data_IF_276284028074
#
_entry.id   IF_276284028074
#
_cell.length_a   1.000
_cell.length_b   1.000
_cell.length_c   1.000
_cell.angle_alpha   90.00
_cell.angle_beta   90.00
_cell.angle_gamma   90.00
#
_symmetry.space_group_name_H-M   'P 1'
#
loop_
_entity.id
_entity.type
_entity.pdbx_description
1 polymer ?
#
# COMPACT_ATOMS: atom_id res chain seq x y z
N UNK A 1 -34.23 -14.00 5.89
CA UNK A 1 -32.87 -13.72 6.98
C UNK A 1 -31.90 -13.86 6.34
N UNK A 2 -31.71 -15.18 5.35
CA UNK A 2 -30.33 -15.48 5.47
C UNK A 2 -29.85 -14.72 3.59
N UNK A 3 -30.84 -14.83 2.83
CA UNK A 3 -30.64 -13.75 1.94
C UNK A 3 -30.43 -12.50 2.25
N UNK A 4 -30.82 -11.86 2.85
CA UNK A 4 -30.48 -10.51 3.08
C UNK A 4 -28.75 -10.02 3.73
N UNK A 5 -28.39 -11.72 4.47
CA UNK A 5 -26.74 -11.72 4.86
C UNK A 5 -26.23 -11.79 3.11
N UNK A 6 -26.62 -12.62 2.56
CA UNK A 6 -25.86 -12.56 1.33
C UNK A 6 -25.62 -11.38 0.65
N UNK A 7 -26.77 -10.38 0.14
CA UNK A 7 -26.61 -9.50 -0.49
C UNK A 7 -26.25 -8.09 0.54
N UNK A 8 -25.80 -8.09 1.86
CA UNK A 8 -24.75 -7.54 2.46
C UNK A 8 -23.21 -7.38 2.12
N UNK A 9 -22.75 -9.02 2.21
CA UNK A 9 -21.79 -9.39 1.43
C UNK A 9 -21.28 -8.90 0.39
N UNK A 10 -22.50 -9.39 -0.88
CA UNK A 10 -22.35 -8.64 -2.19
C UNK A 10 -22.47 -6.65 -2.11
N UNK A 11 -22.90 -6.11 -1.55
CA UNK A 11 -22.41 -4.90 -1.48
C UNK A 11 -21.42 -4.58 -0.56
N UNK A 12 -20.81 -5.07 0.09
CA UNK A 12 -19.35 -4.86 0.99
C UNK A 12 -18.71 -5.31 0.22
N UNK A 13 -18.20 -6.48 -0.65
CA UNK A 13 -17.27 -6.74 -1.65
C UNK A 13 -17.42 -5.22 -2.87
N UNK A 14 -18.15 -4.98 -3.47
CA UNK A 14 -18.68 -3.91 -4.23
C UNK A 14 -17.71 -2.63 -3.72
N UNK A 15 -18.26 -2.31 -2.45
CA UNK A 15 -17.81 -1.40 -1.80
C UNK A 15 -15.99 -1.25 -1.64
N UNK A 16 -15.63 -2.52 -1.05
CA UNK A 16 -14.15 -2.61 -1.06
C UNK A 16 -13.10 -2.42 -2.37
N UNK A 17 -14.10 -2.93 -3.67
CA UNK A 17 -13.34 -3.05 -4.96
C UNK A 17 -13.88 -1.59 -5.55
N UNK A 18 -14.83 -0.95 -4.97
CA UNK A 18 -14.80 0.73 -5.55
C UNK A 18 -14.11 1.72 -4.70
N UNK A 19 -13.87 1.28 -3.20
CA UNK A 19 -12.37 1.77 -2.65
C UNK A 19 -11.19 1.59 -3.07
N UNK A 20 -11.13 0.22 -3.05
CA UNK A 20 -9.74 0.07 -3.78
C UNK A 20 -9.37 0.38 -5.18
N UNK A 21 -9.71 0.68 -6.26
CA UNK A 21 -10.39 1.18 -7.35
C UNK A 21 -9.77 2.64 -7.21
N UNK A 22 -10.18 3.13 -6.65
CA UNK A 22 -10.12 4.72 -6.53
C UNK A 22 -9.05 5.28 -5.87
N UNK A 23 -8.27 4.28 -5.05
CA UNK A 23 -6.71 4.70 -3.95
C UNK A 23 -6.02 3.90 -5.32
N UNK A 24 -5.97 3.08 -6.03
CA UNK A 24 -4.95 2.47 -7.05
C UNK A 24 -5.19 3.25 -8.42
N UNK A 25 -6.18 3.65 -8.34
CA UNK A 25 -6.20 4.59 -9.43
C UNK A 25 -5.56 6.01 -9.67
N UNK A 26 -4.89 6.58 -8.33
CA UNK A 26 -4.21 7.73 -8.07
C UNK A 26 -2.61 6.91 -8.33
N UNK A 27 -2.69 6.13 -7.74
CA UNK A 27 -1.38 5.31 -6.98
C UNK A 27 -0.93 5.00 -8.79
N UNK A 28 -1.58 4.30 -9.22
CA UNK A 28 -1.56 3.52 -11.00
C UNK A 28 -1.13 5.06 -11.88
N UNK A 29 -1.69 5.78 -12.05
CA UNK A 29 -1.26 7.21 -12.90
C UNK A 29 -0.14 8.26 -12.21
N UNK A 30 0.27 7.85 -10.94
CA UNK A 30 0.91 8.85 -10.19
C UNK A 30 2.50 8.19 -10.81
N UNK A 31 3.33 9.13 -11.79
CA UNK A 31 4.64 8.84 -11.85
C UNK A 31 5.82 8.50 -10.65
N UNK A 32 6.32 7.21 -10.40
CA UNK A 32 7.35 7.23 -9.47
C UNK A 32 8.29 8.56 -9.66
N UNK A 33 7.73 8.99 -8.25
CA UNK A 33 9.11 9.87 -7.43
C UNK A 33 10.44 9.54 -7.43
N UNK A 34 11.96 10.19 -7.69
CA UNK A 34 12.73 9.71 -7.68
C UNK A 34 13.18 9.27 -6.45
N UNK A 35 12.47 9.39 -4.92
CA UNK A 35 12.69 9.01 -3.84
C UNK A 35 12.23 7.37 -3.96
N UNK A 36 10.83 6.94 -4.79
CA UNK A 36 10.31 6.16 -4.77
C UNK A 36 10.73 5.19 -5.56
N UNK A 37 11.92 5.10 -6.16
CA UNK A 37 13.00 4.30 -7.18
C UNK A 37 14.07 3.66 -6.00
N UNK A 38 14.08 4.58 -5.37
CA UNK A 38 15.68 4.10 -4.57
C UNK A 38 14.58 2.66 -3.16
N UNK A 39 13.59 3.32 -2.85
CA UNK A 39 12.48 2.47 -2.38
C UNK A 39 12.20 1.44 -2.68
N UNK A 40 11.83 1.15 -4.27
CA UNK A 40 11.24 -0.15 -4.88
C UNK A 40 12.67 -1.02 -5.25
N UNK A 41 13.83 -0.83 -5.43
CA UNK A 41 14.57 -1.38 -5.24
C UNK A 41 15.71 -1.77 -3.68
N UNK A 42 15.05 -1.67 -3.08
CA UNK A 42 15.15 -1.96 -1.89
C UNK A 42 15.19 -3.29 -1.29
N UNK A 43 15.77 -4.15 -0.62
CA UNK A 43 15.50 -5.34 -0.57
C UNK A 43 14.63 -5.61 0.68
N UNK A 44 13.53 -6.75 0.78
CA UNK A 44 12.76 -6.87 1.71
C UNK A 44 12.77 -7.30 2.86
N UNK A 45 14.10 -7.61 3.33
CA UNK A 45 15.05 -8.02 3.96
C UNK A 45 15.32 -7.15 5.90
N UNK A 46 15.10 -8.11 6.98
CA UNK A 46 14.98 -6.87 8.01
C UNK A 46 16.73 -6.38 8.63
N UNK A 47 17.37 -7.04 7.75
CA UNK A 47 18.70 -6.24 7.48
C UNK A 47 18.64 -4.82 6.93
N UNK A 48 18.00 -4.82 5.44
CA UNK A 48 18.05 -3.75 5.01
C UNK A 48 17.26 -3.17 5.61
N UNK A 49 16.06 -3.18 5.96
CA UNK A 49 15.23 -2.36 6.78
C UNK A 49 15.70 -1.73 7.91
N UNK A 50 16.97 -2.58 8.81
CA UNK A 50 16.99 -1.96 10.03
C UNK A 50 18.65 -0.98 9.58
N UNK A 51 18.84 -1.23 8.90
CA UNK A 51 20.33 -0.40 8.00
C UNK A 51 19.52 1.11 7.64
N UNK A 52 18.32 0.76 6.65
CA UNK A 52 18.21 2.12 6.12
C UNK A 52 17.50 3.41 7.75
N UNK A 53 16.67 2.60 8.54
CA UNK A 53 16.40 3.24 9.73
C UNK A 53 17.47 4.26 10.19
N UNK A 54 18.11 3.19 11.35
CA UNK A 54 19.47 4.06 11.88
C UNK A 54 20.58 4.45 10.86
N UNK A 55 20.80 4.16 9.82
CA UNK A 55 22.18 4.20 8.69
C UNK A 55 21.78 5.59 8.29
N UNK A 56 20.58 6.20 7.44
CA UNK A 56 20.21 7.32 7.07
C UNK A 56 19.94 8.69 7.53
N UNK A 57 18.97 8.51 8.79
CA UNK A 57 18.40 9.39 8.97
C UNK A 57 17.64 10.02 10.40
N UNK A 58 17.42 8.80 10.77
CA UNK A 58 16.83 7.84 12.14
C UNK A 58 15.14 8.33 12.38
N UNK A 59 14.70 8.69 10.71
CA UNK A 59 13.25 9.12 10.70
C UNK A 59 12.24 7.69 10.62
N UNK A 60 11.46 7.45 11.27
CA UNK A 60 10.67 6.56 11.19
C UNK A 60 9.62 7.06 9.36
N UNK A 61 9.91 6.51 8.26
CA UNK A 61 9.01 7.17 7.53
C UNK A 61 8.20 5.94 6.85
N UNK A 62 7.42 6.01 6.72
CA UNK A 62 6.79 4.51 5.66
C UNK A 62 7.40 4.26 4.11
N UNK A 63 8.30 3.47 4.54
CA UNK A 63 9.08 3.07 3.43
C UNK A 63 8.73 1.78 2.49
N UNK A 64 7.85 1.64 3.25
CA UNK A 64 7.18 0.22 2.07
C UNK A 64 5.82 0.72 2.00
N UNK A 65 5.87 0.48 0.27
CA UNK A 65 4.69 0.56 -0.21
C UNK A 65 4.08 -1.28 -0.21
#
# INVERSE_FOLDING_TARGET
MRRKMVNNRLKMVIAILIVFSLVYSIGFITPMNSDDYTYALRELSLSSVKMHYLGWSGRVVSDTI
#
